data_IF_658837481238
#
_entry.id   IF_658837481238
#
_cell.length_a   1.000
_cell.length_b   1.000
_cell.length_c   1.000
_cell.angle_alpha   90.00
_cell.angle_beta   90.00
_cell.angle_gamma   90.00
#
_symmetry.space_group_name_H-M   'P 1'
#
loop_
_entity.id
_entity.type
_entity.pdbx_description
1 polymer ?
#
# COMPACT_ATOMS: atom_id res chain seq x y z
N UNK A 1 -12.08 -13.82 -2.45
CA UNK A 1 -12.51 -12.45 -3.55
C UNK A 1 -11.40 -11.68 -2.99
N UNK A 2 -11.18 -10.63 -4.38
CA UNK A 2 -10.33 -9.81 -4.60
C UNK A 2 -10.94 -8.62 -3.77
N UNK A 3 -10.54 -8.06 -3.20
CA UNK A 3 -11.07 -6.42 -2.37
C UNK A 3 -10.77 -5.22 -3.35
N UNK A 4 -11.72 -4.77 -3.70
CA UNK A 4 -11.54 -3.50 -4.75
C UNK A 4 -11.20 -1.94 -3.75
N UNK A 5 -10.15 -1.34 -3.83
CA UNK A 5 -10.06 0.04 -3.28
C UNK A 5 -9.85 1.18 -4.24
N UNK A 6 -10.58 1.92 -4.06
CA UNK A 6 -10.81 3.51 -4.45
C UNK A 6 -9.78 4.66 -3.61
N UNK A 7 -8.92 5.12 -4.53
CA UNK A 7 -8.15 6.08 -3.72
C UNK A 7 -8.78 7.07 -3.58
N UNK A 8 -9.61 7.88 -4.61
CA UNK A 8 -10.54 8.64 -4.29
C UNK A 8 -11.40 9.06 -3.20
N UNK A 9 -11.54 8.05 -2.62
CA UNK A 9 -12.18 7.88 -1.44
C UNK A 9 -12.28 8.83 -0.33
N UNK A 10 -10.72 8.52 -0.36
CA UNK A 10 -9.61 8.67 0.74
C UNK A 10 -8.38 10.52 0.95
N UNK A 11 -8.98 10.82 -0.71
CA UNK A 11 -7.65 12.01 -0.81
C UNK A 11 -8.77 13.25 -0.05
N UNK A 12 -8.08 14.12 0.93
CA UNK A 12 -8.67 15.09 0.97
C UNK A 12 -10.03 15.97 0.42
N UNK A 13 -11.16 15.94 0.16
CA UNK A 13 -11.30 16.54 -0.66
C UNK A 13 -11.17 17.84 -0.51
N UNK A 14 -10.50 18.74 -1.13
CA UNK A 14 -10.50 20.19 -1.58
C UNK A 14 -12.43 20.38 -1.78
N UNK A 15 -12.56 21.54 -1.09
CA UNK A 15 -14.45 22.00 -1.10
C UNK A 15 -14.14 22.32 -2.33
N UNK A 16 -15.50 21.76 -3.79
CA UNK A 16 -15.17 22.19 -4.79
C UNK A 16 -15.16 23.39 -5.42
N UNK A 17 -13.89 24.26 -4.87
CA UNK A 17 -13.70 25.39 -6.12
C UNK A 17 -12.76 25.07 -7.26
N UNK A 18 -14.09 25.35 -8.34
CA UNK A 18 -13.92 25.46 -9.66
C UNK A 18 -12.61 24.52 -10.28
N UNK A 19 -13.25 23.59 -10.09
CA UNK A 19 -12.63 22.20 -11.05
C UNK A 19 -13.36 22.42 -12.88
N UNK A 20 -13.15 24.05 -12.96
CA UNK A 20 -14.26 23.58 -14.60
C UNK A 20 -12.85 23.46 -15.49
N UNK A 21 -11.66 23.78 -15.22
CA UNK A 21 -11.07 23.25 -16.65
C UNK A 21 -9.36 22.91 -15.95
N UNK A 22 -9.46 21.93 -15.11
CA UNK A 22 -8.00 21.46 -15.15
C UNK A 22 -8.22 20.30 -16.15
N UNK A 23 -7.42 20.38 -17.20
CA UNK A 23 -7.36 19.67 -17.79
C UNK A 23 -6.78 18.06 -17.49
N UNK A 24 -7.19 17.08 -17.72
CA UNK A 24 -7.22 15.37 -17.40
C UNK A 24 -5.35 15.23 -17.11
N UNK A 25 -4.54 15.84 -18.09
CA UNK A 25 -2.98 15.57 -17.96
C UNK A 25 -2.67 16.03 -17.21
N UNK A 26 -3.04 17.11 -16.30
CA UNK A 26 -2.11 18.17 -15.42
C UNK A 26 -1.25 16.82 -14.35
N UNK A 27 -0.15 17.19 -13.82
CA UNK A 27 0.70 16.43 -12.94
C UNK A 27 -0.23 16.59 -11.92
N UNK A 28 0.40 15.60 -11.19
CA UNK A 28 -0.06 15.14 -9.17
C UNK A 28 0.72 15.46 -8.59
N UNK A 29 0.57 16.24 -7.54
CA UNK A 29 1.45 16.61 -6.64
C UNK A 29 1.41 15.61 -5.49
N UNK A 30 2.47 15.33 -4.96
CA UNK A 30 2.24 14.31 -3.74
C UNK A 30 1.97 14.34 -2.84
N UNK A 31 2.02 15.45 -2.02
CA UNK A 31 1.11 16.07 -0.91
C UNK A 31 -0.36 15.58 -0.97
N UNK A 32 -0.89 15.48 -2.20
CA UNK A 32 -2.18 15.26 -2.10
C UNK A 32 -2.57 13.84 -2.50
N UNK A 33 -1.84 13.00 -2.43
CA UNK A 33 -1.99 11.71 -2.23
C UNK A 33 -1.42 11.09 -0.70
N UNK A 34 -0.55 11.77 -0.32
CA UNK A 34 -0.28 11.52 1.13
C UNK A 34 -1.04 11.23 1.92
N UNK A 35 -2.13 11.56 2.13
CA UNK A 35 -3.22 11.26 3.39
C UNK A 35 -4.16 10.43 3.23
N UNK A 36 -4.16 10.19 1.69
CA UNK A 36 -5.38 9.14 0.83
C UNK A 36 -4.45 7.84 1.15
N UNK A 37 -3.11 7.89 1.00
CA UNK A 37 -2.32 6.57 0.78
C UNK A 37 -2.32 5.92 2.39
N UNK A 38 -1.86 6.99 3.43
CA UNK A 38 -2.07 6.66 4.98
C UNK A 38 -3.70 6.28 5.41
N UNK A 39 -4.24 6.40 4.88
CA UNK A 39 -5.71 6.61 5.50
C UNK A 39 -6.02 5.30 5.13
N UNK A 40 -6.28 4.51 3.74
CA UNK A 40 -5.88 3.48 3.10
C UNK A 40 -5.21 2.25 3.71
N UNK A 41 -4.06 2.68 4.04
CA UNK A 41 -2.95 1.34 4.64
C UNK A 41 -3.59 1.17 6.18
N UNK A 42 -4.23 2.58 6.94
CA UNK A 42 -5.19 2.09 8.50
C UNK A 42 -6.29 1.44 7.94
N UNK A 43 -6.92 1.77 7.06
CA UNK A 43 -8.42 1.38 6.80
C UNK A 43 -8.26 -0.21 6.47
N UNK A 44 -7.53 -0.46 5.68
CA UNK A 44 -7.95 -1.71 5.23
C UNK A 44 -6.10 -2.85 5.90
N UNK A 45 -6.16 -2.31 6.48
CA UNK A 45 -4.82 -2.86 7.30
C UNK A 45 -4.85 -5.05 7.91
N UNK A 46 -6.09 -5.21 7.92
CA UNK A 46 -6.42 -6.42 8.54
C UNK A 46 -6.86 -7.19 7.31
N UNK A 47 -6.96 -6.47 6.27
CA UNK A 47 -7.39 -7.29 4.97
C UNK A 47 -6.17 -7.71 4.10
N UNK A 48 -5.10 -6.40 4.44
CA UNK A 48 -3.99 -6.24 3.47
C UNK A 48 -3.24 -7.66 4.51
N UNK A 49 -2.72 -7.21 5.90
CA UNK A 49 -1.99 -8.63 6.54
C UNK A 49 -2.24 -9.78 6.04
N UNK A 50 -3.86 -10.31 6.20
CA UNK A 50 -4.08 -11.33 6.01
C UNK A 50 -4.06 -12.37 4.90
N UNK A 51 -3.83 -11.33 3.37
CA UNK A 51 -3.38 -11.58 2.57
C UNK A 51 -1.95 -11.98 1.85
N UNK A 52 -1.55 -10.72 2.60
CA UNK A 52 0.26 -11.21 3.30
C UNK A 52 0.31 -12.46 3.37
N UNK A 53 -0.03 -12.86 4.92
CA UNK A 53 0.14 -13.79 5.65
C UNK A 53 0.00 -15.71 4.49
N UNK A 54 -1.20 -15.10 3.94
CA UNK A 54 -2.01 -16.20 3.13
C UNK A 54 -1.40 -16.71 2.08
N UNK A 55 -0.84 -15.41 1.41
CA UNK A 55 0.03 -15.59 -0.02
C UNK A 55 1.85 -16.14 0.34
N UNK A 56 2.15 -15.57 1.58
CA UNK A 56 3.47 -16.28 1.95
C UNK A 56 3.27 -17.23 2.73
N UNK A 57 2.48 -18.34 3.28
CA UNK A 57 2.38 -19.13 3.74
C UNK A 57 1.95 -20.32 2.42
N UNK A 58 1.32 -19.78 1.44
CA UNK A 58 1.01 -20.71 0.37
C UNK A 58 2.60 -20.61 -0.04
N UNK A 59 3.23 -19.88 -0.50
CA UNK A 59 4.65 -20.32 -0.54
C UNK A 59 5.86 -20.69 0.36
N UNK A 60 5.54 -20.66 0.61
CA UNK A 60 5.94 -21.50 2.08
C UNK A 60 5.84 -22.71 2.63
N UNK A 61 4.51 -22.94 2.09
CA UNK A 61 3.15 -24.27 2.29
C UNK A 61 4.01 -25.58 2.92
N UNK A 62 5.35 -25.76 1.87
CA UNK A 62 5.67 -27.41 2.53
C UNK A 62 6.39 -27.11 3.53
N UNK A 63 6.71 -25.86 3.93
CA UNK A 63 8.01 -26.10 5.40
C UNK A 63 6.66 -26.11 6.58
N UNK A 64 5.36 -25.97 6.47
CA UNK A 64 4.46 -25.43 7.27
C UNK A 64 3.82 -26.49 8.02
N UNK A 65 3.55 -27.66 6.97
CA UNK A 65 2.40 -28.86 6.68
C UNK A 65 2.48 -29.25 7.96
N UNK A 66 4.49 -29.24 8.41
CA UNK A 66 4.72 -29.87 9.87
C UNK A 66 4.31 -29.41 11.27
N UNK A 67 3.43 -28.33 11.27
CA UNK A 67 3.07 -27.60 12.20
C UNK A 67 1.73 -27.45 12.85
N UNK A 68 1.25 -27.74 13.52
CA UNK A 68 0.10 -27.73 14.34
C UNK A 68 -0.46 -25.75 14.04
N UNK A 69 -1.71 -25.76 14.47
CA UNK A 69 -2.45 -24.81 14.44
C UNK A 69 -1.69 -23.13 15.24
N UNK A 70 -1.21 -23.66 16.66
CA UNK A 70 -0.58 -22.30 17.50
C UNK A 70 0.50 -21.72 17.09
N UNK A 71 1.44 -23.10 16.51
CA UNK A 71 3.30 -22.95 15.79
C UNK A 71 2.79 -22.25 14.22
N UNK A 72 1.82 -22.77 13.74
CA UNK A 72 1.21 -21.60 12.41
C UNK A 72 0.89 -20.12 12.51
N UNK A 73 0.13 -19.57 13.51
CA UNK A 73 0.14 -18.86 14.16
C UNK A 73 1.62 -18.04 14.64
N UNK A 74 2.27 -17.94 15.20
CA UNK A 74 3.07 -18.23 15.58
C UNK A 74 3.99 -17.60 14.57
N UNK A 75 4.50 -18.73 13.69
CA UNK A 75 5.50 -18.98 12.45
C UNK A 75 4.86 -17.66 11.79
N UNK A 76 3.73 -17.23 11.18
CA UNK A 76 3.75 -15.84 10.56
C UNK A 76 3.58 -14.70 11.03
N UNK A 77 3.42 -14.55 12.48
CA UNK A 77 4.11 -13.24 13.53
C UNK A 77 5.47 -13.17 13.00
N UNK A 78 6.31 -13.99 12.98
CA UNK A 78 7.83 -13.55 13.43
C UNK A 78 8.60 -13.92 11.96
N UNK A 79 7.83 -14.50 10.91
CA UNK A 79 8.35 -15.15 9.80
C UNK A 79 8.39 -13.82 8.91
N UNK A 80 7.23 -13.24 9.01
CA UNK A 80 7.12 -12.11 7.91
C UNK A 80 7.90 -10.67 8.10
N UNK A 81 8.05 -10.58 9.34
CA UNK A 81 8.46 -9.27 9.96
C UNK A 81 10.27 -9.85 9.28
N UNK A 82 10.38 -11.13 9.63
CA UNK A 82 11.78 -11.05 9.10
C UNK A 82 12.58 -11.42 7.63
N UNK A 83 11.62 -11.97 6.97
CA UNK A 83 11.93 -11.93 5.55
C UNK A 83 11.38 -11.19 4.64
N UNK A 84 10.32 -10.42 4.77
CA UNK A 84 9.75 -9.10 3.89
C UNK A 84 10.79 -7.88 4.24
N UNK A 85 11.24 -7.45 3.35
CA UNK A 85 12.28 -6.42 3.27
C UNK A 85 11.24 -4.96 3.08
N UNK A 86 10.47 -4.37 4.25
CA UNK A 86 9.78 -3.68 4.37
C UNK A 86 10.69 -2.07 4.40
N UNK A 87 11.87 -2.51 3.95
CA UNK A 87 12.51 -0.65 3.87
C UNK A 87 13.28 -0.99 2.52
N UNK A 88 13.06 -1.53 1.36
CA UNK A 88 13.02 -1.48 0.23
C UNK A 88 11.68 -1.40 -0.64
N UNK A 89 11.35 -1.04 -1.79
CA UNK A 89 10.47 -1.02 -3.10
C UNK A 89 10.54 -2.72 -2.74
N UNK A 90 9.10 -3.19 -3.08
CA UNK A 90 8.91 -4.81 -3.20
C UNK A 90 8.02 -5.19 -3.99
N UNK A 91 7.51 -6.19 -4.67
CA UNK A 91 6.05 -7.10 -5.14
C UNK A 91 5.82 -7.82 -4.60
N UNK A 92 4.09 -7.67 -3.46
CA UNK A 92 3.99 -9.02 -2.92
C UNK A 92 3.04 -8.93 -3.85
N UNK A 93 2.57 -10.30 -3.70
CA UNK A 93 0.74 -10.58 -3.95
C UNK A 93 0.00 -10.67 -2.75
N UNK A 94 -0.73 -9.21 -3.42
CA UNK A 94 -1.33 -9.22 -1.92
C UNK A 94 -3.16 -8.85 -1.98
N UNK A 95 -3.16 -9.63 -3.41
CA UNK A 95 -4.75 -9.83 -3.72
C UNK A 95 -5.69 -8.70 -3.57
N UNK A 96 -5.27 -7.40 -3.54
CA UNK A 96 -5.97 -6.41 -3.66
C UNK A 96 -5.80 -5.85 -5.00
N UNK A 97 -6.81 -5.04 -5.60
CA UNK A 97 -6.92 -4.50 -6.74
C UNK A 97 -7.22 -2.82 -6.19
N UNK A 98 -6.07 -1.83 -6.60
CA UNK A 98 -6.12 -0.48 -5.86
C UNK A 98 -7.00 -0.15 -7.22
N UNK A 99 -7.86 0.76 -8.02
CA UNK A 99 -8.24 1.09 -8.60
C UNK A 99 -8.55 2.72 -9.07
N UNK A 100 -8.00 3.27 -10.28
CA UNK A 100 -8.30 4.54 -10.48
C UNK A 100 -9.80 5.20 -10.53
N UNK A 101 -9.75 6.64 -9.43
CA UNK A 101 -10.70 7.16 -9.18
C UNK A 101 -10.76 7.83 -10.43
N UNK A 102 -12.22 8.31 -10.86
CA UNK A 102 -11.95 9.36 -12.21
C UNK A 102 -11.51 10.72 -12.43
N UNK A 103 -10.93 11.30 -11.25
CA UNK A 103 -9.82 12.51 -10.77
C UNK A 103 -8.68 12.36 -11.10
N UNK A 104 -8.38 10.99 -11.20
CA UNK A 104 -6.96 10.53 -10.94
C UNK A 104 -6.81 9.47 -12.48
N UNK A 105 -6.77 9.34 -13.34
CA UNK A 105 -6.68 9.43 -14.60
C UNK A 105 -5.49 9.83 -15.18
N UNK A 106 -4.89 11.44 -14.65
CA UNK A 106 -3.36 11.87 -15.08
C UNK A 106 -1.93 10.22 -14.00
N UNK A 107 -3.01 9.77 -13.13
CA UNK A 107 -1.54 8.70 -12.61
C UNK A 107 -0.98 8.10 -13.42
N UNK A 108 -0.26 7.44 -13.83
CA UNK A 108 0.42 6.63 -14.44
C UNK A 108 -0.07 4.72 -14.18
N UNK A 109 0.59 3.75 -15.08
CA UNK A 109 0.65 2.72 -14.28
C UNK A 109 1.65 2.30 -13.37
N UNK A 110 3.03 2.32 -13.20
CA UNK A 110 3.96 2.59 -12.89
C UNK A 110 3.64 3.37 -11.28
N UNK A 111 3.13 4.41 -11.54
CA UNK A 111 2.82 5.17 -9.95
C UNK A 111 1.72 4.67 -9.32
N UNK A 112 1.25 3.87 -10.01
CA UNK A 112 0.03 2.68 -9.45
C UNK A 112 1.17 2.02 -8.37
N UNK A 113 1.29 1.38 -9.13
CA UNK A 113 2.24 0.10 -8.47
C UNK A 113 3.27 0.68 -7.07
N UNK A 114 3.49 1.78 -7.24
CA UNK A 114 4.50 2.37 -6.52
C UNK A 114 3.32 2.63 -5.45
N UNK A 115 2.66 3.45 -5.49
CA UNK A 115 1.61 3.90 -4.29
C UNK A 115 0.56 2.48 -3.58
N UNK A 116 0.55 1.18 -4.31
CA UNK A 116 0.28 0.27 -3.89
C UNK A 116 1.07 -0.36 -2.97
N UNK A 117 2.47 -0.45 -3.35
CA UNK A 117 3.07 -0.74 -2.60
C UNK A 117 3.53 0.27 -1.23
N UNK A 118 3.64 1.32 -1.22
CA UNK A 118 3.60 2.25 -0.30
C UNK A 118 2.43 1.70 0.95
N UNK A 119 1.29 1.70 0.59
CA UNK A 119 -0.13 1.31 1.31
C UNK A 119 0.65 0.09 1.58
N UNK A 120 1.23 -1.06 1.50
CA UNK A 120 1.11 -2.49 1.71
C UNK A 120 2.25 -2.41 3.28
N UNK A 121 3.50 -1.33 2.82
CA UNK A 121 4.64 -1.42 3.72
C UNK A 121 4.61 -0.59 5.23
N UNK A 122 2.99 0.66 4.44
CA UNK A 122 3.00 0.97 5.85
C UNK A 122 2.06 0.16 6.50
N UNK A 123 1.24 -0.61 6.03
CA UNK A 123 0.48 -1.60 6.54
C UNK A 123 1.25 -2.51 7.65
N UNK A 124 2.43 -3.21 6.86
CA UNK A 124 3.43 -4.13 7.46
C UNK A 124 3.51 -3.33 8.55
N UNK A 125 5.14 -2.21 8.62
CA UNK A 125 5.71 -1.80 9.30
C UNK A 125 4.61 -1.41 10.32
N UNK A 126 3.25 -0.55 10.65
CA UNK A 126 2.90 -0.51 11.52
C UNK A 126 1.97 -2.29 12.52
N UNK A 127 1.40 -2.56 11.59
CA UNK A 127 1.26 -4.37 12.22
C UNK A 127 1.90 -5.02 13.38
N UNK A 128 3.20 -5.10 12.48
CA UNK A 128 4.05 -5.58 13.22
C UNK A 128 4.73 -4.58 13.84
N UNK A 129 4.81 -3.15 13.95
CA UNK A 129 5.75 -2.59 15.01
C UNK A 129 6.86 -2.92 14.71
N UNK A 130 7.23 -2.64 13.48
CA UNK A 130 8.54 -2.92 13.13
C UNK A 130 9.72 -1.71 12.73
N UNK A 131 9.22 -0.27 13.28
CA UNK A 131 9.71 1.11 13.28
C UNK A 131 9.04 1.76 14.77
N UNK A 132 10.15 2.18 15.40
CA UNK A 132 9.68 3.58 16.50
C UNK A 132 9.00 4.26 16.03
N UNK A 133 8.63 4.87 14.39
CA UNK A 133 8.42 6.55 14.43
C UNK A 133 6.88 5.56 13.22
N UNK A 134 6.39 6.82 13.38
CA UNK A 134 5.42 6.82 12.41
C UNK A 134 6.01 6.85 10.95
N UNK A 135 5.35 5.78 9.85
CA UNK A 135 5.74 5.74 8.80
C UNK A 135 5.43 6.87 7.90
N UNK A 136 5.88 7.97 7.24
CA UNK A 136 4.89 8.92 6.76
C UNK A 136 5.24 8.55 4.78
N UNK A 137 3.77 8.44 4.10
CA UNK A 137 4.26 7.91 2.86
C UNK A 137 5.05 8.65 1.95
N UNK A 138 5.34 10.14 2.49
CA UNK A 138 6.50 11.02 1.80
C UNK A 138 8.10 10.60 2.10
N UNK A 139 7.99 9.50 3.39
CA UNK A 139 9.41 9.15 3.60
C UNK A 139 9.33 7.92 2.42
N UNK A 140 8.78 7.16 2.20
CA UNK A 140 8.96 6.19 1.29
C UNK A 140 8.75 6.32 -0.43
N UNK A 141 8.08 8.13 -0.06
CA UNK A 141 7.87 8.35 -1.78
C UNK A 141 8.79 8.54 -2.63
N UNK A 142 9.80 9.01 -1.66
CA UNK A 142 12.11 9.01 -2.29
C UNK A 142 12.64 7.42 -2.91
N UNK A 143 11.91 7.01 -2.74
CA UNK A 143 12.82 5.19 -2.66
C UNK A 143 11.82 5.26 -4.52
N UNK A 144 11.22 5.96 -5.12
CA UNK A 144 10.34 5.17 -6.14
C UNK A 144 10.81 6.35 -7.28
N UNK A 145 10.67 5.37 -8.91
CA UNK A 145 10.99 6.32 -9.88
C UNK A 145 9.15 6.51 -10.34
N UNK A 146 9.09 8.22 -10.41
CA UNK A 146 7.78 8.75 -10.76
C UNK A 146 7.42 9.14 -11.99
N UNK A 147 6.56 8.96 -12.58
CA UNK A 147 6.39 9.07 -14.03
C UNK A 147 5.16 10.49 -14.29
N UNK A 148 4.55 10.75 -13.34
CA UNK A 148 3.12 11.92 -13.44
C UNK A 148 3.19 12.06 -12.29
N UNK A 149 3.81 11.86 -11.23
CA UNK A 149 3.65 12.57 -9.49
C UNK A 149 5.15 13.17 -9.97
N UNK A 150 5.17 14.28 -8.86
CA UNK A 150 6.48 15.36 -8.56
C UNK A 150 6.25 15.81 -6.60
N UNK A 151 7.50 16.37 -6.61
CA UNK A 151 7.03 17.06 -5.21
C UNK A 151 7.74 18.49 -5.41
N UNK A 152 7.11 18.98 -4.69
CA UNK A 152 7.05 20.92 -4.68
C UNK A 152 7.55 20.83 -3.30
#
# INVERSE_FOLDING_TARGET
MTKIIVLSDYSKHRPKKNFKNKTINDPICFYELNDGIKKLAYKYMDTIIRNIQDNFLHTHYQKITSLNKKKKNLFKDFYIPKYLNVNSPFSICHNIKLIRGHHLKAISENDWYNITDMIIRICTITYYDLCKEEVQPIDLAHQYRWTSIYFE
#
